data_IF_708868378214
#
_entry.id   IF_708868378214
#
_cell.length_a   1.000
_cell.length_b   1.000
_cell.length_c   1.000
_cell.angle_alpha   90.00
_cell.angle_beta   90.00
_cell.angle_gamma   90.00
#
_symmetry.space_group_name_H-M   'P 1'
#
loop_
_entity.id
_entity.type
_entity.pdbx_description
1 polymer ?
#
# COMPACT_ATOMS: atom_id res chain seq x y z
N UNK A 1 -8.14 -26.71 38.99
CA UNK A 1 -8.95 -25.44 38.42
C UNK A 1 -7.60 -24.24 38.24
N UNK A 2 -7.74 -24.48 36.81
CA UNK A 2 -6.28 -24.18 36.04
C UNK A 2 -6.45 -22.95 35.75
N UNK A 3 -4.93 -22.01 36.25
CA UNK A 3 -4.87 -20.61 36.58
C UNK A 3 -4.11 -20.30 35.05
N UNK A 4 -4.90 -19.71 33.77
CA UNK A 4 -4.00 -19.42 32.77
C UNK A 4 -2.96 -18.33 32.80
N UNK A 5 -2.11 -18.16 33.16
CA UNK A 5 -1.04 -16.94 33.31
C UNK A 5 -0.93 -16.14 32.03
N UNK A 6 -1.58 -15.39 31.77
CA UNK A 6 -1.59 -14.53 30.43
C UNK A 6 -0.25 -13.95 30.43
N UNK A 7 0.45 -14.21 29.35
CA UNK A 7 1.89 -13.97 29.32
C UNK A 7 1.42 -12.27 28.30
N UNK A 8 2.34 -11.34 29.12
CA UNK A 8 2.89 -9.85 28.52
C UNK A 8 3.44 -10.19 27.23
N UNK A 9 2.64 -10.51 26.05
CA UNK A 9 3.38 -9.99 24.93
C UNK A 9 4.24 -8.73 24.45
N UNK A 10 5.32 -8.75 24.48
CA UNK A 10 6.22 -7.74 24.28
C UNK A 10 5.74 -6.34 23.41
N UNK A 11 5.97 -5.51 24.38
CA UNK A 11 5.94 -4.14 23.29
C UNK A 11 7.37 -3.64 22.15
N UNK A 12 6.97 -4.12 21.04
CA UNK A 12 7.19 -4.28 19.49
C UNK A 12 7.82 -2.25 19.99
N UNK A 13 9.33 -2.25 19.85
CA UNK A 13 10.01 -1.16 19.36
C UNK A 13 9.28 -0.27 18.43
N UNK A 14 8.57 0.89 18.69
CA UNK A 14 9.02 1.96 17.67
C UNK A 14 9.76 2.05 16.52
N UNK A 15 9.47 1.66 15.44
CA UNK A 15 10.30 1.83 14.33
C UNK A 15 10.91 3.61 14.36
N UNK A 16 11.59 4.02 14.89
CA UNK A 16 11.70 5.44 14.58
C UNK A 16 12.65 5.28 13.55
N UNK A 17 12.39 5.08 12.14
CA UNK A 17 13.00 5.14 11.23
C UNK A 17 12.27 6.18 10.13
N UNK A 18 12.09 7.37 10.36
CA UNK A 18 12.23 8.49 9.34
C UNK A 18 13.57 8.55 8.45
N UNK A 19 13.45 6.89 7.42
CA UNK A 19 14.11 7.34 6.17
C UNK A 19 14.32 8.28 5.69
N UNK A 20 15.16 9.93 5.75
CA UNK A 20 15.47 10.55 5.14
C UNK A 20 14.38 11.22 3.63
N UNK A 21 14.12 11.85 3.59
CA UNK A 21 13.47 12.44 2.91
C UNK A 21 13.75 13.50 1.80
N UNK A 22 15.25 12.61 1.56
CA UNK A 22 16.05 13.39 0.43
C UNK A 22 15.90 12.16 -1.21
N UNK A 23 14.46 12.97 -1.96
CA UNK A 23 13.85 12.35 -2.97
C UNK A 23 12.55 12.00 -3.19
N UNK A 24 12.14 12.92 -2.37
CA UNK A 24 10.19 12.62 -2.41
C UNK A 24 10.29 13.62 -3.44
N UNK A 25 9.36 13.11 -4.76
CA UNK A 25 8.59 14.47 -5.79
C UNK A 25 7.45 15.29 -5.26
N UNK A 26 7.68 16.04 -5.77
CA UNK A 26 6.10 16.90 -5.19
C UNK A 26 4.84 16.83 -5.43
N UNK A 27 4.34 15.72 -5.95
CA UNK A 27 3.23 15.27 -5.68
C UNK A 27 3.18 13.93 -4.67
N UNK A 28 3.85 13.30 -4.30
CA UNK A 28 4.35 13.03 -3.32
C UNK A 28 3.77 13.42 -1.66
N UNK A 29 4.68 14.44 -1.80
CA UNK A 29 5.13 15.54 -0.93
C UNK A 29 3.37 16.16 -0.36
N UNK A 30 2.37 16.47 -1.57
CA UNK A 30 1.49 16.96 -1.69
C UNK A 30 0.34 16.18 -1.09
N UNK A 31 0.56 14.95 -1.49
CA UNK A 31 -0.40 13.56 -0.40
C UNK A 31 -0.34 14.09 0.51
N UNK A 32 1.07 13.60 1.34
CA UNK A 32 1.24 13.84 2.82
C UNK A 32 1.14 14.92 3.55
N UNK A 33 1.28 16.06 2.75
CA UNK A 33 0.67 17.21 3.04
C UNK A 33 -0.81 17.56 3.21
N UNK A 34 -1.54 16.99 2.20
CA UNK A 34 -3.16 16.80 2.30
C UNK A 34 -3.48 15.86 3.29
N UNK A 35 -2.84 14.76 3.45
CA UNK A 35 -3.13 14.17 4.83
C UNK A 35 -2.86 14.59 6.13
N UNK A 36 -2.06 15.44 6.51
CA UNK A 36 -0.99 16.50 7.49
C UNK A 36 -2.33 17.54 7.73
N UNK A 37 -3.33 18.17 6.95
CA UNK A 37 -4.19 19.08 6.50
C UNK A 37 -5.52 18.58 7.40
N UNK A 38 -5.52 17.27 7.44
CA UNK A 38 -7.09 16.90 7.99
C UNK A 38 -6.27 16.39 9.62
N UNK A 39 -5.21 16.31 9.92
CA UNK A 39 -4.42 16.68 11.60
C UNK A 39 -4.94 17.93 11.79
N UNK A 40 -4.68 19.10 11.08
CA UNK A 40 -4.89 20.57 11.39
C UNK A 40 -6.53 20.98 11.39
N UNK A 41 -7.63 20.06 11.23
CA UNK A 41 -9.06 20.43 11.34
C UNK A 41 -9.04 20.25 13.07
N UNK A 42 -9.68 21.37 13.73
CA UNK A 42 -9.87 21.63 15.35
C UNK A 42 -10.98 20.70 15.98
N UNK A 43 -11.96 20.65 15.00
CA UNK A 43 -13.27 20.05 15.41
C UNK A 43 -13.36 18.57 14.97
N UNK A 44 -13.03 17.68 16.23
CA UNK A 44 -13.51 15.98 15.58
C UNK A 44 -14.39 15.62 14.64
N UNK A 45 -15.48 16.43 14.77
CA UNK A 45 -16.75 15.81 13.89
C UNK A 45 -16.58 16.42 12.53
N UNK A 46 -15.49 17.22 12.51
CA UNK A 46 -15.74 17.33 11.01
C UNK A 46 -14.89 17.21 9.93
N UNK A 47 -13.40 17.12 10.98
CA UNK A 47 -11.77 16.03 11.03
C UNK A 47 -12.92 14.96 10.55
N UNK A 48 -13.53 13.70 11.50
CA UNK A 48 -14.02 12.77 11.38
C UNK A 48 -14.97 12.79 10.18
N UNK A 49 -15.32 13.65 9.54
CA UNK A 49 -16.35 13.29 8.43
C UNK A 49 -15.72 13.49 7.23
N UNK A 50 -15.12 14.51 7.24
CA UNK A 50 -13.81 14.76 5.77
C UNK A 50 -13.13 13.12 5.82
N UNK A 51 -12.47 12.76 6.61
CA UNK A 51 -11.34 11.90 6.82
C UNK A 51 -12.43 10.48 5.89
N UNK A 52 -13.79 10.52 6.88
CA UNK A 52 -14.56 9.43 6.32
C UNK A 52 -15.29 9.49 5.22
N UNK A 53 -15.06 10.22 3.92
CA UNK A 53 -15.18 10.89 3.12
C UNK A 53 -13.94 10.53 1.76
N UNK A 54 -12.47 10.47 1.98
CA UNK A 54 -11.90 9.82 1.71
C UNK A 54 -11.51 8.66 2.06
N UNK A 55 -11.68 7.85 3.37
CA UNK A 55 -11.80 6.54 3.27
C UNK A 55 -13.21 5.63 2.40
N UNK A 56 -14.18 6.64 2.09
CA UNK A 56 -15.12 5.65 1.16
C UNK A 56 -14.22 5.83 -0.23
N UNK A 57 -13.91 6.76 -0.64
CA UNK A 57 -13.02 7.09 -2.18
C UNK A 57 -12.33 6.23 -1.60
N UNK A 58 -11.38 5.71 -1.07
CA UNK A 58 -9.96 5.32 -1.10
C UNK A 58 -10.02 4.21 -2.02
N UNK A 59 -10.63 3.22 -2.49
CA UNK A 59 -10.85 1.99 -3.04
C UNK A 59 -10.61 2.12 -4.31
N UNK A 60 -11.51 3.74 -4.60
CA UNK A 60 -11.05 3.70 -6.27
C UNK A 60 -9.85 4.69 -6.23
N UNK A 61 -9.56 5.35 -5.39
CA UNK A 61 -8.27 6.20 -5.36
C UNK A 61 -6.94 5.22 -5.50
N UNK A 62 -6.68 4.01 -4.73
CA UNK A 62 -6.06 3.54 -4.48
C UNK A 62 -5.75 2.57 -5.59
N UNK A 63 -6.83 2.30 -6.46
CA UNK A 63 -7.15 1.78 -7.79
C UNK A 63 -6.26 2.47 -8.91
N UNK A 64 -6.89 3.57 -8.83
CA UNK A 64 -5.88 4.64 -10.09
C UNK A 64 -4.70 4.68 -9.74
N UNK A 65 -4.08 4.72 -8.77
CA UNK A 65 -2.90 4.65 -8.46
C UNK A 65 -2.01 3.48 -8.63
N UNK A 66 -2.58 2.63 -8.77
CA UNK A 66 -1.90 1.09 -8.99
C UNK A 66 -2.11 0.86 -10.41
N UNK A 67 -3.12 1.46 -11.11
CA UNK A 67 -3.30 1.72 -12.82
C UNK A 67 -2.10 2.91 -13.00
N UNK A 68 -1.86 3.38 -12.67
CA UNK A 68 -0.91 4.21 -13.28
C UNK A 68 0.42 3.44 -12.85
N UNK A 69 0.67 2.62 -11.71
CA UNK A 69 1.96 2.53 -11.44
C UNK A 69 2.02 1.33 -12.32
N UNK A 70 0.82 0.56 -12.86
CA UNK A 70 1.19 -0.41 -13.82
C UNK A 70 1.51 0.22 -15.25
N UNK A 71 0.94 0.66 -15.74
CA UNK A 71 0.93 1.89 -17.43
C UNK A 71 2.97 2.03 -17.06
N UNK A 72 2.92 2.80 -16.18
CA UNK A 72 4.48 3.22 -16.26
C UNK A 72 5.03 2.22 -16.08
N UNK A 73 5.31 1.23 -15.45
CA UNK A 73 6.05 0.16 -15.48
C UNK A 73 5.73 -0.47 -16.95
N UNK A 74 4.42 -0.74 -17.56
CA UNK A 74 5.11 -0.93 -19.10
C UNK A 74 5.32 -0.27 -19.80
N UNK A 75 5.40 0.68 -19.73
CA UNK A 75 5.87 1.91 -20.45
C UNK A 75 7.30 1.61 -20.61
N UNK A 76 8.05 2.01 -19.21
CA UNK A 76 9.52 1.59 -18.81
C UNK A 76 9.80 0.13 -19.69
N UNK A 77 9.18 -0.68 -19.82
CA UNK A 77 9.15 -1.98 -20.48
C UNK A 77 9.60 -2.06 -21.83
N UNK A 78 8.31 -1.41 -22.38
CA UNK A 78 7.79 -1.18 -24.07
C UNK A 78 8.52 -0.11 -24.74
N UNK A 79 8.57 0.87 -24.37
CA UNK A 79 9.17 1.85 -24.66
C UNK A 79 10.62 2.32 -24.29
N UNK A 80 11.10 2.30 -23.14
CA UNK A 80 12.33 2.64 -22.97
C UNK A 80 13.20 0.71 -22.75
N UNK A 81 12.96 0.09 -23.05
CA UNK A 81 13.45 -1.46 -23.15
C UNK A 81 14.04 -1.51 -22.28
N UNK A 82 13.82 -1.16 -20.71
CA UNK A 82 13.72 -1.73 -19.18
C UNK A 82 14.05 -2.76 -19.18
N UNK A 83 15.06 -3.84 -18.82
CA UNK A 83 15.33 -4.91 -18.27
C UNK A 83 14.23 -5.07 -16.76
N UNK A 84 13.78 -6.03 -16.20
CA UNK A 84 13.24 -6.71 -15.05
C UNK A 84 13.73 -6.20 -14.00
N UNK A 85 14.92 -6.12 -13.49
CA UNK A 85 15.97 -5.52 -12.60
C UNK A 85 16.31 -4.40 -12.64
N UNK A 86 16.49 -3.74 -13.66
CA UNK A 86 16.51 -2.28 -13.48
C UNK A 86 15.09 -1.63 -13.27
N UNK A 87 14.22 -2.36 -13.42
CA UNK A 87 12.41 -1.82 -13.23
C UNK A 87 12.27 -1.87 -12.00
N UNK A 88 12.82 -3.15 -11.17
CA UNK A 88 12.92 -3.50 -9.81
C UNK A 88 13.35 -2.24 -8.86
N UNK A 89 14.37 -1.93 -9.40
CA UNK A 89 15.53 -0.70 -9.41
C UNK A 89 14.81 0.66 -8.81
N UNK A 90 14.55 0.89 -9.99
CA UNK A 90 13.44 1.98 -10.38
C UNK A 90 11.97 2.04 -9.22
N UNK A 91 11.69 1.02 -9.06
CA UNK A 91 10.44 0.88 -8.19
C UNK A 91 10.60 0.99 -6.72
N UNK A 92 11.57 0.55 -6.22
CA UNK A 92 12.37 0.45 -4.80
C UNK A 92 11.65 -1.17 -4.58
N UNK A 93 12.60 -1.90 -3.83
CA UNK A 93 12.48 -2.68 -2.45
C UNK A 93 11.57 -4.00 -3.25
N UNK A 94 11.66 -4.21 -4.12
CA UNK A 94 10.90 -5.12 -5.40
C UNK A 94 11.71 -5.83 -5.97
N UNK A 95 11.35 -7.16 -5.96
CA UNK A 95 12.23 -8.22 -6.98
C UNK A 95 11.78 -8.24 -8.55
N UNK A 96 12.46 -8.31 -9.02
CA UNK A 96 12.41 -8.27 -10.62
C UNK A 96 11.27 -9.16 -10.78
N UNK A 97 10.62 -10.85 -10.86
CA UNK A 97 9.49 -11.04 -10.58
C UNK A 97 8.45 -10.18 -10.15
N UNK A 98 8.42 -9.19 -9.17
CA UNK A 98 7.46 -8.28 -8.55
C UNK A 98 6.94 -7.26 -9.77
N UNK A 99 8.08 -6.60 -10.01
CA UNK A 99 7.80 -6.10 -11.30
C UNK A 99 7.36 -6.39 -12.21
N UNK A 100 7.62 -7.55 -13.09
CA UNK A 100 6.70 -8.35 -14.04
C UNK A 100 5.20 -8.27 -13.08
N UNK A 101 4.86 -8.93 -12.13
CA UNK A 101 3.46 -9.15 -11.68
C UNK A 101 3.21 -7.97 -12.22
N UNK A 102 3.48 -6.60 -11.37
CA UNK A 102 3.13 -5.15 -11.50
C UNK A 102 2.83 -4.77 -12.93
N UNK A 103 3.46 -5.19 -14.16
CA UNK A 103 3.08 -4.59 -15.48
C UNK A 103 2.10 -5.71 -15.47
N UNK A 104 1.34 -7.09 -15.61
CA UNK A 104 0.28 -7.46 -15.54
C UNK A 104 -0.87 -7.14 -14.87
N UNK A 105 -0.80 -6.03 -13.96
CA UNK A 105 -2.00 -5.67 -13.12
C UNK A 105 -1.91 -6.73 -12.14
N UNK A 106 -1.31 -7.76 -11.77
CA UNK A 106 -1.65 -8.99 -10.81
C UNK A 106 -1.06 -8.18 -9.28
N UNK A 107 -2.19 -9.01 -8.73
CA UNK A 107 -2.02 -8.41 -6.86
C UNK A 107 -1.09 -9.75 -6.35
N UNK A 108 -0.45 -9.60 -5.60
CA UNK A 108 0.03 -10.62 -4.56
C UNK A 108 -1.00 -11.27 -4.31
N UNK A 109 -1.35 -12.75 -4.48
CA UNK A 109 -2.35 -13.02 -4.45
C UNK A 109 -2.41 -13.27 -2.54
N UNK A 110 -3.17 -12.35 -2.14
CA UNK A 110 -3.86 -13.19 -0.90
C UNK A 110 -4.55 -14.36 -1.60
N UNK A 111 -4.63 -16.04 -0.55
CA UNK A 111 -5.18 -17.11 -1.28
C UNK A 111 -6.61 -16.77 -1.27
N UNK A 112 -7.29 -17.10 -2.14
CA UNK A 112 -8.28 -17.49 -2.71
C UNK A 112 -8.99 -17.87 -1.52
N UNK A 113 -10.44 -17.06 -0.53
CA UNK A 113 -11.27 -18.00 0.43
C UNK A 113 -11.20 -20.07 0.03
N UNK A 114 -10.45 -20.82 0.63
CA UNK A 114 -10.87 -22.18 0.41
C UNK A 114 -12.31 -22.27 0.30
N UNK A 115 -12.65 -22.78 -0.84
CA UNK A 115 -13.79 -23.11 -1.23
C UNK A 115 -14.27 -24.32 -0.70
N UNK A 116 -14.97 -24.34 0.29
CA UNK A 116 -15.47 -25.46 1.12
C UNK A 116 -16.85 -25.77 0.14
N UNK A 117 -16.76 -26.24 -0.91
CA UNK A 117 -17.92 -27.03 -1.65
C UNK A 117 -17.13 -28.48 -1.65
N UNK A 118 -17.72 -28.88 -0.59
CA UNK A 118 -18.31 -30.75 -0.91
C UNK A 118 -18.67 -31.19 0.58
N UNK A 119 -20.03 -31.83 0.45
CA UNK A 119 -20.69 -32.31 0.16
C UNK A 119 -21.62 -33.63 1.14
N UNK A 120 -23.08 -33.26 1.34
CA UNK A 120 -23.98 -34.38 1.68
C UNK A 120 -23.64 -35.01 3.12
N UNK A 121 -24.48 -35.41 4.14
CA UNK A 121 -25.82 -36.20 4.26
C UNK A 121 -26.24 -35.87 5.47
#
# INVERSE_FOLDING_TARGET
MQALGFALSGRAPETEGRAQLAGETEEVKNLLEAIKAFEAIEDDAECTAAVSQVLRQWPDLHAQLRELRQQRVQALRDRQRKTWPEIAKIIGDVTPERAQQISKGLRGSKRPPKQGSDTEK
#
